data_IF_458232536824
#
_entry.id   IF_458232536824
#
_cell.length_a   1.000
_cell.length_b   1.000
_cell.length_c   1.000
_cell.angle_alpha   90.00
_cell.angle_beta   90.00
_cell.angle_gamma   90.00
#
_symmetry.space_group_name_H-M   'P 1'
#
loop_
_entity.id
_entity.type
_entity.pdbx_description
1 polymer ?
#
# COMPACT_ATOMS: atom_id res chain seq x y z
N UNK A 1 -88.83 21.90 -16.31
CA UNK A 1 -88.49 20.42 -15.86
C UNK A 1 -87.03 20.29 -15.31
N UNK A 2 -87.01 20.22 -13.57
CA UNK A 2 -87.17 19.22 -13.04
C UNK A 2 -86.26 18.05 -13.53
N UNK A 3 -85.15 17.85 -12.51
CA UNK A 3 -84.40 16.63 -11.93
C UNK A 3 -83.62 16.11 -12.47
N UNK A 4 -82.70 15.82 -11.92
CA UNK A 4 -81.52 14.35 -11.66
C UNK A 4 -81.05 13.85 -12.53
N UNK A 5 -79.76 13.15 -12.71
CA UNK A 5 -78.55 12.84 -11.37
C UNK A 5 -77.40 12.47 -11.72
N UNK A 6 -76.45 12.04 -11.90
CA UNK A 6 -75.32 10.62 -11.72
C UNK A 6 -74.97 11.38 -13.14
N UNK A 7 -73.14 10.75 -13.17
CA UNK A 7 -72.06 10.78 -12.54
C UNK A 7 -70.96 11.56 -12.84
N UNK A 8 -70.14 12.60 -12.00
CA UNK A 8 -68.73 12.13 -11.13
C UNK A 8 -68.20 11.03 -11.56
N UNK A 9 -67.26 10.58 -12.66
CA UNK A 9 -66.21 10.60 -11.91
C UNK A 9 -65.01 10.46 -13.80
N UNK A 10 -64.71 11.52 -14.03
CA UNK A 10 -63.22 12.08 -14.26
C UNK A 10 -62.47 13.35 -13.61
N UNK A 11 -62.48 13.23 -11.89
CA UNK A 11 -61.59 13.52 -11.28
C UNK A 11 -61.11 13.11 -11.05
N UNK A 12 -59.42 12.10 -11.46
CA UNK A 12 -59.08 11.31 -11.51
C UNK A 12 -57.72 10.96 -11.59
N UNK A 13 -57.16 11.70 -13.10
CA UNK A 13 -56.12 11.49 -13.07
C UNK A 13 -55.20 12.27 -12.51
N UNK A 14 -55.14 11.82 -10.84
CA UNK A 14 -54.23 12.21 -9.88
C UNK A 14 -52.75 12.19 -10.61
N UNK A 15 -51.74 12.90 -10.29
CA UNK A 15 -50.66 12.92 -10.61
C UNK A 15 -50.25 11.70 -8.97
N UNK A 16 -50.26 10.63 -9.24
CA UNK A 16 -49.75 9.83 -7.85
C UNK A 16 -48.16 10.29 -7.71
N UNK A 17 -48.01 11.35 -7.14
CA UNK A 17 -47.34 11.51 -5.77
C UNK A 17 -46.52 10.04 -5.36
N UNK A 18 -45.78 9.77 -6.27
CA UNK A 18 -44.25 8.95 -6.45
C UNK A 18 -43.61 9.66 -4.10
N UNK A 19 -44.80 9.49 -3.43
CA UNK A 19 -44.09 9.91 -2.08
C UNK A 19 -43.85 7.67 -1.99
N UNK A 20 -42.75 7.59 -1.96
CA UNK A 20 -41.99 6.41 -2.35
C UNK A 20 -42.34 5.71 -0.88
N UNK A 21 -43.40 4.39 -0.93
CA UNK A 21 -43.60 3.83 0.09
C UNK A 21 -42.33 3.38 0.75
N UNK A 22 -42.59 3.09 1.66
CA UNK A 22 -41.86 2.96 3.12
C UNK A 22 -41.02 1.84 2.81
N UNK A 23 -39.66 0.76 2.85
CA UNK A 23 -39.53 -0.33 2.31
C UNK A 23 -38.87 -0.96 3.65
N UNK A 24 -39.18 -2.38 3.81
CA UNK A 24 -39.11 -3.09 5.02
C UNK A 24 -37.88 -3.50 4.69
N UNK A 25 -36.73 -3.44 5.10
CA UNK A 25 -35.24 -3.63 4.76
C UNK A 25 -34.88 -4.46 5.73
N UNK A 26 -34.34 -6.10 5.95
CA UNK A 26 -33.83 -6.79 6.98
C UNK A 26 -32.06 -6.35 6.71
N UNK A 27 -31.43 -6.52 8.08
CA UNK A 27 -30.24 -6.32 8.27
C UNK A 27 -29.84 -7.30 8.39
N UNK A 28 -28.29 -7.74 7.79
CA UNK A 28 -28.18 -8.74 7.42
C UNK A 28 -27.16 -9.32 8.46
N UNK A 29 -26.62 -8.24 9.46
CA UNK A 29 -25.96 -8.20 10.45
C UNK A 29 -26.73 -8.67 12.02
N UNK A 30 -27.96 -8.11 11.99
CA UNK A 30 -28.70 -8.53 13.16
C UNK A 30 -30.16 -9.01 13.36
N UNK A 31 -30.67 -9.35 11.66
CA UNK A 31 -32.09 -10.17 11.61
C UNK A 31 -32.67 -8.65 11.62
N UNK A 32 -33.00 -7.51 12.22
CA UNK A 32 -34.13 -6.85 12.28
C UNK A 32 -34.30 -6.04 11.30
N UNK A 33 -35.47 -6.25 11.33
CA UNK A 33 -36.69 -5.00 9.94
C UNK A 33 -36.60 -4.00 10.36
N UNK A 34 -35.97 -3.04 9.69
CA UNK A 34 -35.74 -1.58 9.61
C UNK A 34 -36.63 -1.16 8.00
N UNK A 35 -37.47 -0.16 8.63
CA UNK A 35 -38.61 0.78 7.44
C UNK A 35 -37.64 1.76 6.72
N UNK A 36 -37.59 1.69 5.64
CA UNK A 36 -36.53 2.97 5.06
C UNK A 36 -37.05 3.19 4.09
N UNK A 37 -36.84 4.90 3.44
CA UNK A 37 -37.34 5.21 2.14
C UNK A 37 -36.37 5.26 1.24
N UNK A 38 -36.45 4.88 -0.17
CA UNK A 38 -35.80 5.15 -0.92
C UNK A 38 -35.13 6.88 -0.82
N UNK A 39 -35.90 7.83 -0.44
CA UNK A 39 -35.27 9.03 -0.55
C UNK A 39 -33.83 8.93 1.11
N UNK A 40 -34.37 8.43 2.31
CA UNK A 40 -33.03 8.52 3.25
C UNK A 40 -32.31 7.37 2.60
N UNK A 41 -31.89 6.71 2.09
CA UNK A 41 -31.05 5.55 1.01
C UNK A 41 -30.23 6.74 0.33
N UNK A 42 -30.53 7.16 -0.90
CA UNK A 42 -30.41 8.26 -1.10
C UNK A 42 -29.47 9.56 -0.35
N UNK A 43 -30.23 10.03 0.80
CA UNK A 43 -29.62 10.79 1.69
C UNK A 43 -28.67 10.53 2.52
N UNK A 44 -27.69 8.73 2.62
CA UNK A 44 -26.95 8.21 3.29
C UNK A 44 -26.07 8.14 2.31
N UNK A 45 -26.47 7.31 1.21
CA UNK A 45 -24.82 7.72 0.14
C UNK A 45 -24.82 8.97 -0.33
N UNK A 46 -25.22 10.41 -0.42
CA UNK A 46 -24.05 11.43 -0.54
C UNK A 46 -24.06 11.73 0.95
N UNK A 47 -24.55 11.03 2.24
CA UNK A 47 -23.22 11.84 3.31
C UNK A 47 -22.38 11.00 3.68
N UNK A 48 -22.52 9.60 3.14
CA UNK A 48 -20.97 8.63 2.83
C UNK A 48 -19.77 9.06 1.91
N UNK A 49 -20.37 9.38 1.06
CA UNK A 49 -19.24 10.23 -0.24
C UNK A 49 -18.90 11.55 0.36
N UNK A 50 -19.76 12.02 1.47
CA UNK A 50 -19.27 13.87 2.18
C UNK A 50 -18.06 13.24 2.80
N UNK A 51 -18.39 12.59 3.78
CA UNK A 51 -17.62 12.02 5.03
C UNK A 51 -16.50 11.11 4.20
N UNK A 52 -16.46 10.71 3.62
CA UNK A 52 -14.93 10.01 2.53
C UNK A 52 -14.22 11.16 2.17
N UNK A 53 -14.71 12.18 1.43
CA UNK A 53 -14.20 13.43 0.64
C UNK A 53 -13.78 14.18 2.01
N UNK A 54 -14.26 14.67 3.26
CA UNK A 54 -13.84 15.59 4.29
C UNK A 54 -12.69 14.77 5.00
N UNK A 55 -13.17 13.53 5.04
CA UNK A 55 -11.33 12.49 5.23
C UNK A 55 -10.06 12.21 4.72
N UNK A 56 -10.85 13.24 3.35
CA UNK A 56 -9.53 12.95 2.17
C UNK A 56 -9.73 11.10 1.90
N UNK A 57 -10.26 10.52 1.96
CA UNK A 57 -10.24 8.84 1.77
C UNK A 57 -11.28 8.68 0.23
N UNK A 58 -9.86 7.73 -0.53
CA UNK A 58 -10.32 7.54 -2.00
C UNK A 58 -11.19 5.91 -1.87
N UNK A 59 -12.12 5.98 -2.41
CA UNK A 59 -12.68 4.53 -2.15
C UNK A 59 -11.72 3.37 -2.36
N UNK A 60 -10.80 3.07 -3.29
CA UNK A 60 -9.62 2.42 -3.23
C UNK A 60 -8.95 2.38 -1.76
N UNK A 61 -9.19 3.34 -0.59
CA UNK A 61 -8.59 2.90 0.56
C UNK A 61 -8.97 2.28 1.17
N UNK A 62 -10.47 2.13 1.13
CA UNK A 62 -11.99 0.56 1.71
C UNK A 62 -11.06 -0.83 1.67
N UNK A 63 -11.46 -1.08 2.50
CA UNK A 63 -11.48 -2.82 2.46
C UNK A 63 -11.55 -3.16 0.87
N UNK A 64 -11.62 -4.50 0.98
CA UNK A 64 -11.68 -5.18 -0.68
C UNK A 64 -13.57 -5.34 -0.81
N UNK A 65 -13.78 -5.80 0.51
CA UNK A 65 -15.16 -5.80 0.71
C UNK A 65 -15.89 -4.49 0.30
N UNK A 66 -15.67 -3.59 1.05
CA UNK A 66 -16.52 -2.19 0.49
C UNK A 66 -16.10 -1.70 -0.49
N UNK A 67 -14.88 -2.05 -1.30
CA UNK A 67 -14.88 -1.74 -2.61
C UNK A 67 -15.63 -2.63 -3.61
N UNK A 68 -16.02 -3.71 -3.27
CA UNK A 68 -16.83 -4.82 -3.98
C UNK A 68 -18.31 -3.86 -3.88
N UNK A 69 -18.84 -3.79 -2.54
CA UNK A 69 -20.15 -3.12 -2.10
C UNK A 69 -19.99 -1.83 -2.92
N UNK A 70 -19.36 -0.73 -3.16
CA UNK A 70 -19.56 0.35 -3.91
C UNK A 70 -19.50 -0.17 -5.00
N UNK A 71 -18.98 -1.18 -5.84
CA UNK A 71 -18.88 -1.26 -7.55
C UNK A 71 -20.82 -1.64 -7.40
N UNK A 72 -21.01 -2.64 -6.93
CA UNK A 72 -22.06 -3.10 -7.18
C UNK A 72 -23.28 -2.01 -7.28
N UNK A 73 -23.08 -0.66 -6.24
CA UNK A 73 -23.84 0.44 -6.69
C UNK A 73 -24.51 1.10 -7.99
N UNK A 74 -23.54 0.56 -8.91
CA UNK A 74 -23.59 1.64 -10.28
C UNK A 74 -25.14 0.33 -10.88
N UNK A 75 -24.81 -0.93 -10.57
CA UNK A 75 -26.13 -1.62 -10.50
C UNK A 75 -27.06 -1.99 -10.38
N UNK A 76 -27.13 -1.44 -8.73
CA UNK A 76 -28.17 -1.83 -8.15
C UNK A 76 -29.28 -1.06 -7.58
N UNK A 77 -28.71 0.79 -8.10
CA UNK A 77 -29.14 1.83 -7.34
C UNK A 77 -30.29 2.23 -9.34
N UNK A 78 -29.88 1.91 -10.34
CA UNK A 78 -30.64 1.98 -11.02
C UNK A 78 -31.79 0.81 -11.59
N UNK A 79 -31.39 -0.57 -10.82
CA UNK A 79 -32.56 -1.81 -10.44
C UNK A 79 -33.73 -1.14 -9.48
N UNK A 80 -33.08 -0.31 -8.13
CA UNK A 80 -33.97 0.34 -7.21
C UNK A 80 -34.04 -0.90 -6.06
N UNK A 81 -32.69 -1.27 -5.81
CA UNK A 81 -33.11 -2.60 -5.26
C UNK A 81 -32.22 -1.95 -3.79
N UNK A 82 -32.99 -1.15 -3.19
CA UNK A 82 -32.88 0.22 -1.96
C UNK A 82 -32.70 -0.73 -0.41
N UNK A 83 -33.01 -1.95 -0.64
CA UNK A 83 -32.49 -2.79 0.52
C UNK A 83 -31.05 -3.18 0.26
N UNK A 84 -30.42 -3.38 -0.70
CA UNK A 84 -29.14 -3.85 -1.12
C UNK A 84 -28.17 -2.60 -1.00
N UNK A 85 -28.52 -1.33 -1.74
CA UNK A 85 -28.34 0.05 -1.44
C UNK A 85 -27.89 0.07 -0.06
N UNK A 86 -28.96 0.08 0.51
CA UNK A 86 -28.57 0.47 1.77
C UNK A 86 -27.65 0.00 2.92
N UNK A 87 -27.58 -1.48 2.74
CA UNK A 87 -26.87 -2.76 3.02
C UNK A 87 -25.11 -2.02 2.35
N UNK A 88 -24.82 -1.69 1.61
CA UNK A 88 -23.91 -1.52 0.95
C UNK A 88 -23.41 -0.12 1.25
N UNK A 89 -24.25 0.88 1.19
CA UNK A 89 -23.93 2.04 2.22
C UNK A 89 -23.93 1.51 3.19
N UNK A 90 -23.94 1.54 4.28
CA UNK A 90 -23.59 1.07 5.66
C UNK A 90 -22.30 0.50 6.10
N UNK A 91 -21.90 -0.88 4.78
CA UNK A 91 -20.77 -1.18 5.13
C UNK A 91 -19.56 -0.35 4.47
N UNK A 92 -20.15 0.57 3.51
CA UNK A 92 -18.64 1.32 3.07
C UNK A 92 -18.64 3.10 4.38
N UNK A 93 -19.85 2.96 5.02
CA UNK A 93 -19.62 3.69 6.16
C UNK A 93 -18.50 3.63 6.99
N UNK A 94 -19.00 2.43 7.51
CA UNK A 94 -18.33 1.50 8.65
C UNK A 94 -17.27 1.43 8.51
N UNK A 95 -16.71 1.47 7.20
CA UNK A 95 -15.00 0.38 6.65
C UNK A 95 -14.51 2.18 6.65
N UNK A 96 -14.84 2.60 6.04
CA UNK A 96 -14.58 4.21 5.91
C UNK A 96 -14.17 5.25 7.22
N UNK A 97 -14.96 4.93 8.16
CA UNK A 97 -14.86 5.16 9.44
C UNK A 97 -13.67 4.60 10.52
N UNK A 98 -13.23 3.66 10.03
CA UNK A 98 -12.24 2.54 10.54
C UNK A 98 -10.86 2.93 10.58
N UNK A 99 -10.77 3.62 9.17
CA UNK A 99 -8.97 4.01 8.70
C UNK A 99 -8.97 5.26 9.38
N UNK A 100 -7.48 5.19 9.92
CA UNK A 100 -6.91 6.10 10.56
C UNK A 100 -5.86 7.11 9.41
N UNK A 101 -5.45 8.09 9.25
CA UNK A 101 -5.10 8.72 8.33
C UNK A 101 -3.03 8.88 8.75
N UNK A 102 -2.67 7.49 8.98
CA UNK A 102 -1.45 7.31 9.86
C UNK A 102 -0.55 7.64 8.93
N UNK A 103 0.65 7.38 9.82
CA UNK A 103 2.28 7.10 8.81
C UNK A 103 2.04 5.58 7.88
N UNK A 104 1.20 4.38 8.26
CA UNK A 104 1.46 3.28 7.89
C UNK A 104 0.29 3.49 6.49
N UNK A 105 -0.61 3.82 6.82
CA UNK A 105 -1.90 4.43 5.60
C UNK A 105 -1.33 4.94 4.87
N UNK A 106 -0.52 6.27 5.07
CA UNK A 106 0.20 6.52 4.02
C UNK A 106 1.54 6.42 3.20
N UNK A 107 2.11 5.49 3.95
CA UNK A 107 3.40 4.59 3.14
C UNK A 107 2.41 3.65 2.36
N UNK A 108 1.44 2.64 2.37
CA UNK A 108 0.43 1.79 1.34
C UNK A 108 -0.25 2.17 0.58
N UNK A 109 -0.85 4.22 0.66
CA UNK A 109 -1.29 4.76 -0.43
C UNK A 109 -0.67 5.17 -1.39
N UNK A 110 0.93 5.40 -0.81
CA UNK A 110 1.84 5.71 -1.43
C UNK A 110 2.10 5.22 -2.90
N UNK A 111 2.60 3.65 -2.07
CA UNK A 111 3.06 2.64 -2.60
C UNK A 111 2.12 2.09 -3.96
N UNK A 112 0.41 1.85 -3.47
CA UNK A 112 -1.04 1.72 -4.46
C UNK A 112 -0.89 3.09 -5.87
N UNK A 113 -0.71 3.97 -5.13
CA UNK A 113 -0.58 5.69 -6.06
C UNK A 113 0.28 5.41 -7.16
N UNK A 114 1.40 5.05 -6.91
CA UNK A 114 3.42 4.45 -7.81
C UNK A 114 2.54 3.52 -8.55
N UNK A 115 1.98 2.59 -8.16
CA UNK A 115 1.43 1.28 -9.24
C UNK A 115 0.98 2.09 -10.10
N UNK A 116 -0.74 2.64 -10.22
CA UNK A 116 -1.56 2.91 -10.52
C UNK A 116 -0.83 3.95 -11.71
N UNK A 117 -0.03 5.08 -11.59
CA UNK A 117 0.44 6.64 -11.95
C UNK A 117 1.02 5.32 -13.24
N UNK A 118 2.09 4.46 -12.53
CA UNK A 118 3.00 3.48 -13.76
C UNK A 118 2.34 2.90 -14.53
N UNK A 119 1.11 2.07 -14.24
CA UNK A 119 0.12 0.92 -15.32
C UNK A 119 -0.18 2.24 -16.30
N UNK A 120 -0.77 3.30 -15.76
CA UNK A 120 -1.59 3.91 -16.67
C UNK A 120 -0.82 5.57 -17.32
N UNK A 121 0.14 5.71 -17.13
CA UNK A 121 1.01 6.96 -17.41
C UNK A 121 1.86 6.43 -18.88
N UNK A 122 0.97 6.46 -19.73
CA UNK A 122 1.66 6.49 -21.42
C UNK A 122 2.20 7.48 -22.04
N UNK A 123 1.79 8.74 -21.73
CA UNK A 123 2.78 9.98 -21.67
C UNK A 123 4.01 10.22 -20.98
N UNK A 124 5.02 10.74 -21.37
CA UNK A 124 5.87 11.22 -21.07
C UNK A 124 5.96 12.23 -19.54
N UNK A 125 5.39 13.37 -20.43
CA UNK A 125 4.99 14.53 -19.99
C UNK A 125 3.89 14.45 -18.47
N UNK A 126 2.96 13.88 -18.78
CA UNK A 126 2.49 13.20 -17.19
C UNK A 126 3.19 12.47 -16.36
N UNK A 127 4.11 11.56 -16.94
CA UNK A 127 4.64 10.40 -16.20
C UNK A 127 5.78 11.33 -15.35
N UNK A 128 6.13 12.75 -15.77
CA UNK A 128 7.06 13.44 -15.50
C UNK A 128 6.84 14.35 -13.91
N UNK A 129 5.36 14.74 -14.50
CA UNK A 129 4.57 15.50 -13.82
C UNK A 129 3.69 14.90 -12.30
N UNK A 130 3.57 13.72 -12.58
CA UNK A 130 2.76 12.23 -11.70
C UNK A 130 4.39 12.08 -10.65
N UNK A 131 5.51 11.54 -10.95
CA UNK A 131 6.86 11.25 -10.07
C UNK A 131 7.26 12.22 -9.58
N UNK A 132 7.14 14.16 -9.92
CA UNK A 132 7.49 14.94 -9.32
C UNK A 132 6.20 14.87 -8.09
N UNK A 133 4.79 15.07 -8.43
CA UNK A 133 3.70 14.86 -7.22
C UNK A 133 4.38 13.81 -6.05
N UNK A 134 4.40 12.62 -7.00
CA UNK A 134 5.03 11.48 -5.95
C UNK A 134 6.21 11.68 -4.82
N UNK A 135 7.21 12.11 -5.26
CA UNK A 135 7.92 12.43 -5.00
C UNK A 135 7.70 14.11 -3.70
N UNK A 136 7.25 14.57 -3.81
CA UNK A 136 6.73 15.84 -3.21
C UNK A 136 5.45 14.60 -1.71
N UNK A 137 4.83 14.14 -2.49
CA UNK A 137 3.78 13.60 -1.42
C UNK A 137 4.91 12.64 -0.66
N UNK A 138 5.87 12.01 -1.21
CA UNK A 138 6.57 11.00 -0.18
C UNK A 138 7.53 12.32 1.17
N UNK A 139 8.27 13.09 0.49
CA UNK A 139 8.71 14.35 1.08
C UNK A 139 7.74 14.91 2.59
N UNK A 140 6.59 15.07 2.13
CA UNK A 140 5.44 15.75 3.14
C UNK A 140 5.45 14.37 3.97
N UNK A 141 5.23 13.33 3.68
CA UNK A 141 4.94 12.29 4.81
C UNK A 141 6.11 11.83 5.37
N UNK A 142 7.24 11.88 5.38
CA UNK A 142 8.65 11.99 5.74
C UNK A 142 9.00 12.89 6.68
N UNK A 143 8.34 14.05 6.87
CA UNK A 143 8.18 15.36 7.48
C UNK A 143 6.90 15.43 8.65
N UNK A 144 5.95 14.02 8.13
CA UNK A 144 5.19 14.25 9.44
C UNK A 144 3.80 14.99 8.84
N UNK A 145 3.56 15.73 7.69
CA UNK A 145 2.64 16.40 6.79
C UNK A 145 1.89 15.76 6.14
N UNK A 146 1.30 14.41 6.92
CA UNK A 146 0.17 13.64 6.48
C UNK A 146 -0.75 13.83 5.94
N UNK A 147 -1.58 15.17 6.34
CA UNK A 147 -2.78 15.81 5.46
C UNK A 147 -2.30 16.13 4.23
N UNK A 148 -1.03 16.89 4.09
CA UNK A 148 -0.44 17.28 3.23
C UNK A 148 -0.31 16.15 1.65
N UNK A 149 0.08 15.12 2.63
CA UNK A 149 0.56 13.96 1.80
C UNK A 149 -0.62 13.17 1.22
N UNK A 150 -1.34 12.84 2.28
CA UNK A 150 -2.63 12.39 1.55
C UNK A 150 -3.68 13.09 0.02
N UNK A 151 -3.85 14.49 0.56
CA UNK A 151 -4.43 15.10 0.21
C UNK A 151 -3.34 15.14 -1.79
N UNK A 152 -2.13 15.17 -1.61
CA UNK A 152 -1.64 15.04 -2.95
C UNK A 152 -1.81 14.03 -3.58
N UNK A 153 -1.64 12.32 -2.94
CA UNK A 153 -1.71 11.18 -3.33
C UNK A 153 -3.35 11.28 -3.75
N UNK A 154 -4.26 11.62 -3.53
CA UNK A 154 -5.43 11.88 -3.70
C UNK A 154 -5.41 12.29 -4.71
N UNK A 155 -5.01 13.39 -5.42
CA UNK A 155 -4.52 14.21 -6.38
C UNK A 155 -4.00 13.30 -7.63
N UNK A 156 -2.97 12.72 -7.45
CA UNK A 156 -2.44 11.37 -8.18
C UNK A 156 -3.39 10.64 -8.42
N UNK A 157 -4.01 9.72 -7.42
CA UNK A 157 -5.17 8.95 -8.41
C UNK A 157 -5.93 9.34 -8.77
N UNK A 158 -6.16 10.20 -8.90
CA UNK A 158 -7.15 10.79 -9.81
C UNK A 158 -7.34 11.82 -11.11
N UNK A 159 -5.63 11.66 -11.09
CA UNK A 159 -5.34 11.82 -12.42
C UNK A 159 -4.85 10.86 -13.11
N UNK A 160 -4.41 9.78 -12.34
CA UNK A 160 -3.97 8.39 -12.82
C UNK A 160 -4.74 7.46 -13.35
N UNK A 161 -6.08 8.11 -12.55
CA UNK A 161 -7.24 7.17 -12.96
C UNK A 161 -8.26 7.85 -14.07
N UNK A 162 -7.94 8.63 -14.32
CA UNK A 162 -8.76 10.09 -14.98
C UNK A 162 -9.95 9.78 -14.56
N UNK A 163 -10.51 10.13 -13.41
CA UNK A 163 -11.54 10.40 -12.88
C UNK A 163 -11.53 12.10 -11.86
N UNK A 164 -12.50 12.23 -11.73
CA UNK A 164 -12.90 13.82 -10.91
C UNK A 164 -13.13 13.77 -9.59
N UNK A 165 -13.65 12.48 -9.11
CA UNK A 165 -13.91 12.61 -7.79
C UNK A 165 -13.31 11.33 -6.93
N UNK A 166 -12.98 11.63 -5.67
CA UNK A 166 -12.45 10.41 -4.95
C UNK A 166 -13.39 9.06 -5.10
N UNK A 167 -14.65 9.31 -5.12
CA UNK A 167 -15.67 8.22 -5.40
C UNK A 167 -15.75 7.51 -6.28
N UNK A 168 -15.22 7.68 -7.43
CA UNK A 168 -15.40 6.93 -8.54
C UNK A 168 -13.98 6.15 -9.20
N UNK A 169 -14.38 5.35 -9.47
CA UNK A 169 -13.45 4.02 -10.31
C UNK A 169 -13.87 3.84 -11.46
N UNK A 170 -12.76 3.56 -12.11
CA UNK A 170 -13.05 3.42 -13.60
C UNK A 170 -13.58 1.91 -13.53
N UNK A 171 -14.29 1.65 -14.64
CA UNK A 171 -15.07 0.06 -14.44
C UNK A 171 -13.73 -1.28 -15.02
N UNK A 172 -12.71 -0.76 -15.55
CA UNK A 172 -12.07 -1.50 -15.54
C UNK A 172 -10.78 -1.73 -14.54
N UNK A 173 -10.91 -0.86 -13.46
CA UNK A 173 -10.63 -1.20 -12.30
C UNK A 173 -11.26 -2.13 -11.36
N UNK A 174 -12.15 -2.58 -11.59
CA UNK A 174 -13.13 -3.24 -10.36
C UNK A 174 -12.14 -4.17 -10.06
N UNK A 175 -11.98 -4.60 -8.54
CA UNK A 175 -11.73 -4.96 -7.40
C UNK A 175 -10.88 -6.10 -7.87
N UNK A 176 -9.92 -6.13 -8.27
CA UNK A 176 -8.99 -7.28 -8.50
C UNK A 176 -7.98 -7.48 -6.73
N UNK A 177 -8.38 -8.94 -6.23
CA UNK A 177 -8.05 -8.98 -5.27
C UNK A 177 -6.32 -8.59 -5.11
N UNK A 178 -5.93 -7.87 -3.97
CA UNK A 178 -4.58 -7.29 -3.69
C UNK A 178 -5.04 -5.88 -3.68
N UNK A 179 -5.82 -5.10 -3.92
CA UNK A 179 -5.24 -3.57 -4.34
C UNK A 179 -6.39 -2.69 -3.04
N UNK A 180 -6.76 -3.38 -2.19
CA UNK A 180 -7.24 -2.95 -1.05
C UNK A 180 -6.25 -2.38 -0.24
N UNK A 181 -6.89 -1.51 1.24
CA UNK A 181 -5.24 -2.05 2.04
C UNK A 181 -4.89 -3.76 2.19
N UNK A 182 -4.33 -4.07 1.16
CA UNK A 182 -3.40 -5.13 1.84
C UNK A 182 -2.43 -4.55 2.56
N UNK A 183 -2.42 -5.63 4.23
CA UNK A 183 -1.32 -5.22 5.24
C UNK A 183 -0.22 -5.32 4.65
N UNK A 184 0.54 -4.42 4.34
CA UNK A 184 2.31 -4.03 4.25
C UNK A 184 1.87 -3.11 5.37
N UNK A 185 1.98 -4.07 6.75
CA UNK A 185 2.69 -3.44 8.05
C UNK A 185 3.91 -2.76 7.18
N UNK A 186 3.78 -1.13 7.16
CA UNK A 186 4.89 -0.15 6.93
C UNK A 186 5.69 -0.15 7.61
N UNK A 187 6.64 -0.79 7.57
CA UNK A 187 8.01 -0.31 8.36
C UNK A 187 8.24 0.94 9.05
N UNK A 188 7.37 1.76 9.58
CA UNK A 188 7.40 2.81 9.98
C UNK A 188 9.02 3.33 10.58
N UNK A 189 9.82 4.60 9.47
CA UNK A 189 10.59 4.98 9.66
C UNK A 189 10.73 6.03 10.82
N UNK A 190 11.18 5.66 12.05
CA UNK A 190 11.08 6.29 13.58
C UNK A 190 12.51 7.57 13.18
N UNK A 191 11.99 8.39 13.95
CA UNK A 191 13.32 9.57 13.96
C UNK A 191 14.21 9.04 14.24
N UNK A 192 14.03 8.04 15.45
CA UNK A 192 15.29 7.51 16.65
C UNK A 192 16.54 6.74 15.54
N UNK A 193 15.81 5.92 14.79
CA UNK A 193 16.70 4.67 13.95
C UNK A 193 17.66 6.51 12.67
N UNK A 194 16.61 7.27 12.33
CA UNK A 194 17.58 8.06 11.43
C UNK A 194 18.28 9.16 12.47
N UNK A 195 17.95 9.62 13.42
CA UNK A 195 18.81 9.81 14.53
C UNK A 195 20.35 9.55 14.61
N UNK A 196 20.19 8.05 14.78
CA UNK A 196 21.25 7.31 15.69
C UNK A 196 22.10 6.78 14.38
N UNK A 197 21.72 6.91 12.81
CA UNK A 197 22.29 6.32 11.80
C UNK A 197 23.28 7.70 10.89
N UNK A 198 22.34 8.91 10.88
CA UNK A 198 22.15 9.48 10.13
C UNK A 198 22.33 10.75 11.06
N UNK A 199 23.41 11.29 12.45
CA UNK A 199 22.83 12.84 12.94
C UNK A 199 22.78 13.90 12.53
N UNK A 200 23.50 14.28 11.72
CA UNK A 200 23.26 15.68 10.96
C UNK A 200 22.36 15.51 10.25
N UNK A 201 21.78 15.12 9.27
CA UNK A 201 20.58 14.93 8.43
C UNK A 201 19.45 15.10 9.17
N UNK A 202 19.70 14.06 10.27
CA UNK A 202 18.30 14.17 11.39
C UNK A 202 18.21 15.37 12.57
N UNK A 203 19.05 16.48 11.94
CA UNK A 203 19.51 17.74 12.67
C UNK A 203 18.82 18.57 11.78
N UNK A 204 19.40 18.37 10.40
CA UNK A 204 18.97 19.29 9.07
C UNK A 204 17.66 19.15 8.95
N UNK A 205 16.54 18.02 8.79
CA UNK A 205 15.45 17.83 8.31
C UNK A 205 15.83 17.90 6.90
N UNK A 206 16.49 18.01 6.01
CA UNK A 206 16.87 17.81 5.26
C UNK A 206 18.02 17.04 4.31
N UNK A 207 17.49 16.11 3.47
CA UNK A 207 18.33 15.64 2.52
C UNK A 207 18.94 15.72 0.95
N UNK A 208 19.84 15.76 0.14
CA UNK A 208 20.23 16.07 -1.12
C UNK A 208 20.70 14.88 -1.67
N UNK A 209 20.74 14.46 -3.03
CA UNK A 209 21.33 13.48 -3.72
C UNK A 209 23.19 13.09 -3.03
N UNK A 210 23.65 13.45 -2.82
CA UNK A 210 25.21 13.66 -2.24
C UNK A 210 24.97 12.90 -0.82
N UNK A 211 23.94 13.42 0.20
CA UNK A 211 23.58 12.47 1.36
C UNK A 211 23.02 11.13 1.36
N UNK A 212 22.93 10.97 0.40
CA UNK A 212 22.39 9.19 0.02
C UNK A 212 23.08 8.79 -1.00
N UNK A 213 24.18 9.73 -1.73
CA UNK A 213 24.99 8.60 -2.07
C UNK A 213 26.31 8.04 -1.24
N UNK A 214 26.28 9.12 -0.08
CA UNK A 214 27.45 8.72 0.76
C UNK A 214 26.35 7.68 2.12
N UNK A 215 25.27 7.56 1.95
CA UNK A 215 24.22 7.13 3.23
C UNK A 215 24.29 5.35 2.11
N UNK A 216 24.09 5.85 0.68
CA UNK A 216 23.95 4.19 0.02
C UNK A 216 25.52 3.30 -0.09
N UNK A 217 26.41 4.12 0.18
CA UNK A 217 28.22 3.37 0.25
C UNK A 217 28.48 2.90 1.71
N UNK A 218 27.57 3.68 2.98
CA UNK A 218 28.09 3.22 3.80
C UNK A 218 27.35 1.97 4.01
N UNK A 219 26.29 2.03 3.63
CA UNK A 219 24.95 0.77 3.91
C UNK A 219 25.67 -0.41 2.75
N UNK A 220 26.04 -0.08 1.63
CA UNK A 220 26.57 -1.36 0.48
C UNK A 220 27.77 -1.89 1.60
N UNK A 221 29.05 -1.07 1.84
CA UNK A 221 29.98 -1.74 2.88
C UNK A 221 29.73 -2.38 4.30
N UNK A 222 28.72 -2.24 4.92
CA UNK A 222 28.00 -2.26 6.27
C UNK A 222 27.44 -4.23 5.64
N UNK A 223 26.47 -3.87 4.77
CA UNK A 223 25.79 -5.37 4.62
C UNK A 223 27.10 -6.41 3.40
N UNK A 224 27.99 -5.86 3.00
CA UNK A 224 29.14 -6.47 2.50
C UNK A 224 29.90 -7.33 3.39
N UNK A 225 30.13 -6.57 4.58
CA UNK A 225 31.18 -6.78 5.97
C UNK A 225 30.27 -7.92 6.51
N UNK A 226 28.97 -7.64 6.89
CA UNK A 226 28.35 -8.46 7.60
C UNK A 226 27.54 -9.58 7.38
N UNK A 227 27.66 -10.04 5.75
CA UNK A 227 26.85 -10.61 4.55
C UNK A 227 25.16 -10.33 5.11
N UNK A 228 24.83 -9.26 5.22
CA UNK A 228 23.72 -9.13 5.78
C UNK A 228 22.48 -9.01 4.42
N UNK A 229 21.16 -8.88 4.85
CA UNK A 229 20.24 -9.11 3.62
C UNK A 229 19.03 -8.60 4.20
N UNK A 230 18.36 -7.86 2.95
CA UNK A 230 17.08 -7.71 3.78
C UNK A 230 15.95 -8.47 4.48
N UNK A 231 16.32 -9.69 4.14
CA UNK A 231 15.08 -10.38 4.80
C UNK A 231 15.67 -10.78 6.49
N UNK A 232 16.88 -10.69 7.21
CA UNK A 232 17.74 -10.83 7.76
C UNK A 232 16.81 -9.95 9.16
N UNK A 233 16.46 -8.28 8.61
CA UNK A 233 15.86 -7.40 9.60
C UNK A 233 14.41 -7.60 9.39
N UNK A 234 13.90 -7.14 10.48
CA UNK A 234 12.66 -6.89 10.37
C UNK A 234 11.92 -6.06 9.51
N UNK A 235 11.09 -5.95 8.55
CA UNK A 235 10.63 -5.39 7.85
C UNK A 235 11.77 -4.73 6.96
N UNK A 236 13.13 -5.21 6.76
CA UNK A 236 13.70 -4.92 5.65
C UNK A 236 13.61 -4.93 4.10
N UNK A 237 12.94 -5.46 3.90
CA UNK A 237 12.31 -6.10 2.13
C UNK A 237 11.50 -5.18 1.75
N UNK A 238 10.83 -4.48 2.50
CA UNK A 238 9.67 -3.51 2.60
C UNK A 238 10.37 -1.97 2.29
N UNK A 239 11.21 -2.21 3.76
CA UNK A 239 11.99 -0.84 3.48
C UNK A 239 13.44 -0.56 2.04
N UNK A 240 13.92 -2.13 1.88
CA UNK A 240 14.76 -1.62 0.92
C UNK A 240 13.64 -1.36 -0.24
N UNK A 241 12.70 -2.11 -0.79
CA UNK A 241 11.86 -1.62 -1.72
C UNK A 241 10.89 -0.24 -1.87
N UNK A 242 10.79 0.55 -0.40
CA UNK A 242 10.61 2.09 -0.54
C UNK A 242 11.75 2.64 -0.65
N UNK A 243 13.45 2.73 -0.45
CA UNK A 243 14.17 3.04 -0.64
C UNK A 243 14.53 3.33 -2.16
N UNK A 244 14.29 1.70 -2.77
CA UNK A 244 14.46 1.93 -4.36
C UNK A 244 13.49 2.61 -5.14
N UNK A 245 11.78 2.58 -4.58
CA UNK A 245 11.07 3.51 -4.93
C UNK A 245 11.20 5.04 -4.92
N UNK A 246 11.87 5.57 -3.70
CA UNK A 246 12.10 6.44 -3.53
C UNK A 246 13.34 6.90 -4.54
N UNK A 247 14.41 6.45 -4.83
CA UNK A 247 15.36 6.48 -5.67
C UNK A 247 15.27 6.78 -6.93
N UNK A 248 13.82 6.15 -7.57
CA UNK A 248 13.81 6.33 -8.49
C UNK A 248 13.01 7.55 -8.92
N UNK A 249 11.96 7.75 -8.00
CA UNK A 249 11.39 9.03 -7.98
C UNK A 249 12.32 10.14 -7.80
N UNK A 250 13.78 10.44 -7.48
CA UNK A 250 14.31 11.33 -6.97
C UNK A 250 13.88 12.00 -5.75
N UNK A 251 12.85 11.35 -4.83
CA UNK A 251 12.78 11.81 -3.50
C UNK A 251 13.68 11.84 -2.72
N UNK A 252 14.90 12.64 -2.44
CA UNK A 252 16.53 11.90 -1.67
C UNK A 252 15.67 12.22 -0.07
N UNK A 253 15.01 13.09 -0.02
CA UNK A 253 15.00 13.06 1.94
C UNK A 253 14.33 11.93 2.11
N UNK A 254 13.40 11.51 1.44
CA UNK A 254 12.60 9.79 2.57
C UNK A 254 13.58 8.87 1.76
N UNK A 255 14.29 9.03 0.72
CA UNK A 255 15.48 7.74 0.47
C UNK A 255 16.43 8.05 1.32
N UNK A 256 16.61 9.34 1.71
CA UNK A 256 17.97 8.94 2.69
C UNK A 256 17.24 8.49 4.09
N UNK A 257 16.52 8.79 4.12
CA UNK A 257 15.89 8.34 5.87
C UNK A 257 15.62 6.72 5.94
N UNK A 258 14.95 6.02 4.60
CA UNK A 258 14.67 4.88 4.55
C UNK A 258 16.31 3.88 4.58
N UNK A 259 17.43 4.73 4.34
CA UNK A 259 18.78 3.93 3.98
C UNK A 259 19.14 4.40 5.41
N UNK A 260 19.13 5.17 6.00
CA UNK A 260 19.20 5.43 7.42
C UNK A 260 18.79 4.53 8.24
N UNK A 261 17.50 4.25 8.31
CA UNK A 261 16.63 3.61 9.12
C UNK A 261 17.48 1.91 8.69
N UNK A 262 17.54 1.89 7.43
CA UNK A 262 18.60 0.31 6.84
C UNK A 262 19.38 0.26 7.71
N UNK A 263 20.23 0.81 7.60
CA UNK A 263 21.86 1.20 8.13
C UNK A 263 21.73 0.86 9.68
N UNK A 264 20.83 1.77 10.48
CA UNK A 264 20.84 1.36 11.84
C UNK A 264 20.08 -0.28 12.22
N UNK A 265 18.93 -0.50 11.44
CA UNK A 265 18.51 -1.81 11.83
C UNK A 265 19.66 -2.95 11.47
N UNK A 266 20.38 -3.07 10.48
CA UNK A 266 21.40 -3.72 9.95
C UNK A 266 22.92 -3.45 11.29
N UNK A 267 23.31 -1.86 11.67
CA UNK A 267 24.05 -2.21 12.71
C UNK A 267 24.14 -2.77 14.05
N UNK A 268 22.38 -2.88 14.52
CA UNK A 268 22.18 -3.25 15.56
C UNK A 268 21.40 -4.34 15.44
N UNK A 269 21.53 -5.83 14.40
CA UNK A 269 21.13 -6.74 14.28
C UNK A 269 22.29 -7.51 15.17
N UNK A 270 21.47 -8.00 15.67
CA UNK A 270 22.72 -9.58 16.42
C UNK A 270 22.37 -10.56 15.55
N UNK A 271 23.00 -11.44 15.09
CA UNK A 271 22.78 -12.79 14.57
C UNK A 271 22.36 -13.83 15.57
N UNK A 272 21.27 -14.02 15.24
CA UNK A 272 20.29 -14.89 16.31
C UNK A 272 20.00 -16.05 15.58
N UNK A 273 19.44 -17.08 16.70
CA UNK A 273 18.58 -18.42 15.84
C UNK A 273 17.75 -17.58 14.86
N UNK A 274 17.19 -16.85 15.05
CA UNK A 274 15.48 -16.38 14.46
C UNK A 274 16.10 -16.03 13.18
N UNK A 275 17.34 -15.21 12.81
CA UNK A 275 17.92 -14.73 11.93
C UNK A 275 18.53 -16.06 10.73
N UNK A 276 19.02 -17.17 11.33
CA UNK A 276 19.35 -17.92 10.60
C UNK A 276 18.36 -18.86 10.39
N UNK A 277 17.03 -18.91 11.02
CA UNK A 277 16.24 -19.48 10.75
C UNK A 277 15.37 -18.89 9.33
N UNK A 278 14.85 -17.65 9.16
CA UNK A 278 14.68 -16.92 8.16
C UNK A 278 15.62 -17.23 6.71
N UNK A 279 16.66 -17.71 7.05
CA UNK A 279 17.30 -18.03 5.56
C UNK A 279 17.61 -19.27 5.78
N UNK A 280 17.73 -20.16 6.36
CA UNK A 280 17.38 -21.69 6.44
C UNK A 280 15.69 -21.85 5.62
N UNK A 281 14.51 -21.12 6.08
CA UNK A 281 13.48 -21.12 5.45
C UNK A 281 13.47 -20.69 4.06
N UNK A 282 14.18 -19.35 3.72
CA UNK A 282 14.66 -18.74 2.23
C UNK A 282 15.27 -19.84 1.17
N UNK A 283 16.58 -20.64 2.15
CA UNK A 283 16.98 -21.75 1.47
C UNK A 283 16.34 -23.08 0.73
N UNK A 284 15.55 -23.43 1.89
CA UNK A 284 14.69 -24.24 1.71
C UNK A 284 13.97 -23.90 0.34
N UNK A 285 12.93 -23.08 0.25
CA UNK A 285 12.20 -22.33 -0.96
C UNK A 285 13.06 -22.53 -2.03
N UNK A 286 13.80 -21.95 -1.80
CA UNK A 286 14.72 -21.82 -3.33
C UNK A 286 15.22 -22.91 -4.26
N UNK A 287 15.92 -23.92 -3.09
CA UNK A 287 15.22 -25.52 -3.22
C UNK A 287 14.38 -25.80 -3.69
N UNK A 288 12.91 -26.12 -3.60
CA UNK A 288 11.84 -26.18 -3.68
C UNK A 288 11.51 -25.86 -5.08
N UNK A 289 11.42 -24.57 -5.20
CA UNK A 289 11.39 -23.67 -6.29
C UNK A 289 12.06 -23.98 -7.67
N UNK A 290 13.40 -23.88 -7.52
CA UNK A 290 14.14 -24.02 -8.49
C UNK A 290 15.33 -25.54 -8.65
N UNK A 291 14.92 -26.13 -7.83
CA UNK A 291 16.08 -27.34 -7.47
C UNK A 291 17.32 -27.08 -7.57
N UNK A 292 17.96 -28.23 -7.50
CA UNK A 292 19.69 -27.98 -7.56
C UNK A 292 20.25 -28.96 -8.81
N UNK A 293 21.05 -28.15 -9.38
CA UNK A 293 21.86 -28.81 -10.50
C UNK A 293 22.73 -30.07 -9.37
N UNK A 294 22.98 -30.83 -10.41
CA UNK A 294 23.83 -32.12 -9.47
C UNK A 294 25.11 -32.22 -9.28
N UNK A 295 26.04 -31.02 -10.18
CA UNK A 295 27.29 -30.44 -9.44
C UNK A 295 27.17 -29.21 -7.98
N UNK A 296 25.94 -28.75 -7.62
CA UNK A 296 25.75 -28.17 -6.30
C UNK A 296 25.14 -29.18 -5.52
N UNK A 297 24.62 -30.38 -5.75
CA UNK A 297 24.10 -31.19 -4.59
C UNK A 297 25.10 -31.06 -3.39
N UNK A 298 26.35 -32.12 -3.74
CA UNK A 298 27.66 -32.14 -2.50
C UNK A 298 27.42 -30.64 -1.78
N UNK A 299 27.71 -29.60 -2.65
CA UNK A 299 28.19 -28.44 -2.10
C UNK A 299 27.18 -28.21 -1.15
N UNK A 300 25.98 -28.23 -1.36
CA UNK A 300 24.88 -28.44 -0.98
C UNK A 300 24.53 -28.73 0.52
N UNK A 301 24.10 -30.03 0.87
CA UNK A 301 24.70 -30.82 1.95
C UNK A 301 25.73 -30.54 2.51
N UNK A 302 27.17 -30.31 2.39
CA UNK A 302 28.33 -30.09 3.81
C UNK A 302 27.74 -28.62 4.01
N UNK A 303 26.87 -27.55 3.32
CA UNK A 303 27.37 -26.16 3.57
C UNK A 303 25.71 -26.27 4.68
N UNK A 304 24.75 -26.88 4.84
CA UNK A 304 23.84 -27.35 5.22
C UNK A 304 24.13 -28.29 6.57
N UNK A 305 24.75 -29.20 6.44
CA UNK A 305 25.33 -29.74 7.42
C UNK A 305 26.37 -29.04 8.35
N UNK A 306 27.00 -27.66 7.74
CA UNK A 306 28.00 -27.07 8.41
C UNK A 306 26.78 -26.07 8.83
N UNK A 307 26.02 -25.43 8.30
CA UNK A 307 25.17 -24.54 9.23
C UNK A 307 24.45 -25.20 10.10
N UNK A 308 23.84 -26.43 10.41
CA UNK A 308 23.38 -27.03 11.19
C UNK A 308 24.65 -27.43 12.36
N UNK A 309 25.68 -27.95 12.30
CA UNK A 309 26.28 -27.73 13.05
C UNK A 309 26.82 -26.49 14.34
N UNK A 310 26.91 -25.80 13.12
CA UNK A 310 27.01 -24.13 14.48
C UNK A 310 25.52 -24.21 14.76
N UNK A 311 24.87 -24.14 14.71
CA UNK A 311 23.46 -24.48 15.33
C UNK A 311 23.64 -24.73 16.52
N UNK A 312 23.89 -25.65 16.75
CA UNK A 312 23.89 -26.67 18.05
C UNK A 312 25.15 -26.27 18.75
N UNK A 313 26.46 -25.88 18.36
CA UNK A 313 27.51 -24.96 19.07
C UNK A 313 26.28 -23.46 19.08
N UNK A 314 25.86 -23.06 19.07
CA UNK A 314 25.44 -21.73 19.06
C UNK A 314 25.89 -21.05 18.57
N UNK A 315 27.01 -21.10 17.37
CA UNK A 315 27.66 -20.34 16.70
C UNK A 315 26.88 -19.99 15.60
N UNK A 316 25.91 -18.72 15.94
CA UNK A 316 25.03 -18.53 14.43
C UNK A 316 25.43 -17.49 13.62
N UNK A 317 26.67 -16.79 13.74
CA UNK A 317 27.29 -15.91 12.95
C UNK A 317 28.02 -16.71 11.71
N UNK A 318 28.35 -18.09 12.39
CA UNK A 318 29.00 -18.94 11.48
C UNK A 318 28.10 -19.99 10.75
N UNK A 319 27.27 -20.36 11.43
CA UNK A 319 25.83 -20.68 10.66
C UNK A 319 25.39 -19.97 9.52
N UNK A 320 25.04 -18.43 9.53
CA UNK A 320 24.57 -17.52 8.66
C UNK A 320 25.58 -17.06 7.52
N UNK A 321 26.81 -17.32 8.04
CA UNK A 321 27.74 -17.37 6.50
C UNK A 321 27.67 -18.30 6.03
N UNK A 322 27.57 -19.51 6.44
CA UNK A 322 27.32 -20.90 5.56
C UNK A 322 26.60 -20.69 5.07
N UNK A 323 24.90 -20.55 5.17
CA UNK A 323 24.08 -20.15 4.69
C UNK A 323 24.16 -19.09 3.60
N UNK A 324 24.42 -18.19 3.77
CA UNK A 324 25.34 -17.01 2.60
C UNK A 324 25.74 -17.58 1.50
N UNK A 325 26.74 -18.75 1.56
CA UNK A 325 27.39 -19.04 0.54
C UNK A 325 26.07 -20.44 0.25
N UNK A 326 25.43 -20.85 0.42
CA UNK A 326 24.16 -21.39 0.00
C UNK A 326 23.36 -20.68 -1.01
N UNK A 327 23.17 -19.51 -0.57
CA UNK A 327 22.01 -18.19 -1.42
C UNK A 327 22.97 -18.03 -2.43
N UNK A 328 24.20 -17.52 -2.41
CA UNK A 328 24.43 -17.42 -3.63
C UNK A 328 24.63 -18.76 -4.74
N UNK A 329 25.25 -20.33 -3.85
CA UNK A 329 24.52 -21.22 -4.99
C UNK A 329 23.80 -21.08 -5.54
N UNK A 330 22.63 -20.90 -5.32
CA UNK A 330 21.29 -20.44 -5.56
C UNK A 330 21.33 -19.64 -6.81
N UNK A 331 22.01 -18.61 -7.08
CA UNK A 331 22.15 -17.49 -7.92
C UNK A 331 21.28 -16.24 -7.08
N UNK A 332 21.08 -16.08 -5.97
CA UNK A 332 21.12 -14.64 -5.25
C UNK A 332 22.02 -13.98 -5.94
N UNK A 333 21.53 -12.60 -5.49
CA UNK A 333 23.12 -11.57 -5.76
C UNK A 333 23.75 -11.17 -4.80
N UNK A 334 24.59 -10.95 -4.43
CA UNK A 334 25.32 -10.92 -3.00
C UNK A 334 24.93 -9.41 -2.55
N UNK A 335 25.38 -9.45 -1.08
CA UNK A 335 24.35 -8.40 -0.28
C UNK A 335 24.20 -6.92 -0.98
N UNK A 336 25.65 -6.33 -1.44
CA UNK A 336 26.03 -5.19 -1.88
C UNK A 336 25.15 -4.87 -2.67
N UNK A 337 24.05 -5.88 -3.52
CA UNK A 337 24.02 -5.75 -5.19
C UNK A 337 22.26 -5.92 -4.63
N UNK A 338 21.79 -6.00 -3.36
CA UNK A 338 20.47 -5.73 -2.92
C UNK A 338 20.52 -4.40 -1.90
N UNK A 339 21.95 -3.35 -2.63
CA UNK A 339 21.37 -1.88 -1.98
C UNK A 339 21.18 -1.79 -3.12
N UNK A 340 19.80 -0.84 -3.50
CA UNK A 340 19.64 -0.10 -4.43
C UNK A 340 20.65 0.99 -5.12
N UNK A 341 20.65 0.63 -6.40
CA UNK A 341 22.02 1.75 -6.98
C UNK A 341 21.44 2.97 -7.10
N UNK A 342 22.03 3.95 -7.35
CA UNK A 342 21.29 5.40 -7.26
C UNK A 342 21.07 5.25 -9.38
N UNK A 343 19.84 5.83 -9.46
CA UNK A 343 19.55 5.96 -10.31
C UNK A 343 20.68 6.90 -11.65
N UNK A 344 20.74 5.89 -12.85
CA UNK A 344 21.72 6.74 -13.79
C UNK A 344 20.91 8.05 -14.46
N UNK A 345 21.20 9.67 -13.64
CA UNK A 345 20.29 10.38 -14.36
C UNK A 345 21.17 10.59 -16.13
N UNK A 346 20.93 10.00 -16.99
CA UNK A 346 21.45 10.50 -18.09
C UNK A 346 20.92 12.13 -17.66
N UNK A 347 22.17 12.59 -18.17
CA UNK A 347 22.14 14.06 -18.18
C UNK A 347 21.57 15.11 -19.63
N UNK A 348 19.82 14.83 -19.41
CA UNK A 348 18.96 15.27 -20.52
C UNK A 348 19.77 16.90 -20.13
N UNK A 349 19.90 17.22 -21.48
CA UNK A 349 20.55 19.10 -21.85
C UNK A 349 19.72 19.89 -21.48
N UNK A 350 19.87 21.02 -20.76
CA UNK A 350 19.23 21.84 -20.24
C UNK A 350 17.96 22.63 -21.23
#
# INVERSE_FOLDING_TARGET
MLRTLLALLVLGLAPQLNAARALECVDAASGDKTRVTPQQVKKALKRVQRVLKASGLHVLDLSAEAQERHARLAEDVPAQEWCKVRAHVLSIESAASGIHVDQGFLTGKLARTQRFAQARSSDAKRKEETDRLLATAAAHQAEGRLVQANQMLNRILLMALGTRDLWEVPADLAPRDGDGPGVASASTVSADEVASACPEMAKRGSAGRTDVEDILARLSAEVDQRKLRPLDIQGGEQLTADLAGYLELGAWFPAARAGCALHDRYHKLDVDLGVVMKRFARVNALRDERGLADSARANFTTLVRRASDHIAQRQFSDAHAALEELLLSFGEPAPSRLVPAMPLIERGNP
#
